data_IF_435775383905
#
_entry.id   IF_435775383905
#
_cell.length_a   1.000
_cell.length_b   1.000
_cell.length_c   1.000
_cell.angle_alpha   90.00
_cell.angle_beta   90.00
_cell.angle_gamma   90.00
#
_symmetry.space_group_name_H-M   'P 1'
#
loop_
_entity.id
_entity.type
_entity.pdbx_description
1 polymer ?
#
# COMPACT_ATOMS: atom_id res chain seq x y z
N UNK A 1 18.23 65.93 -1.77
CA UNK A 1 17.04 65.29 -1.80
C UNK A 1 16.28 64.79 -2.40
N UNK A 2 16.34 63.36 -3.00
CA UNK A 2 16.27 62.50 -1.85
C UNK A 2 16.51 61.25 -2.75
N UNK A 3 17.67 60.15 -1.79
CA UNK A 3 17.80 58.62 -3.05
C UNK A 3 16.59 57.89 -2.54
N UNK A 4 15.59 57.11 -3.72
CA UNK A 4 15.43 56.37 -3.46
C UNK A 4 16.16 55.14 -4.01
N UNK A 5 15.92 53.51 -3.53
CA UNK A 5 16.68 52.58 -3.29
C UNK A 5 15.22 51.57 -4.33
N UNK A 6 15.37 50.63 -5.83
CA UNK A 6 14.58 49.63 -5.84
C UNK A 6 16.00 48.96 -6.35
N UNK A 7 15.78 47.92 -5.16
CA UNK A 7 16.35 46.95 -6.03
C UNK A 7 15.34 45.54 -6.52
N UNK A 8 15.94 45.68 -7.74
CA UNK A 8 14.73 44.54 -8.76
C UNK A 8 15.30 43.26 -8.30
N UNK A 9 14.35 42.49 -7.23
CA UNK A 9 14.52 40.61 -7.54
C UNK A 9 14.67 40.01 -8.75
N UNK A 10 16.15 39.58 -8.70
CA UNK A 10 16.38 39.08 -10.06
C UNK A 10 16.05 37.35 -9.89
N UNK A 11 15.47 36.82 -9.13
CA UNK A 11 15.02 35.78 -8.77
C UNK A 11 14.14 35.04 -9.40
N UNK A 12 13.34 35.65 -10.21
CA UNK A 12 11.92 35.34 -10.52
C UNK A 12 11.71 34.58 -12.09
N UNK A 13 12.89 35.29 -12.64
CA UNK A 13 13.15 35.72 -14.49
C UNK A 13 13.87 34.32 -14.70
N UNK A 14 14.42 34.13 -14.00
CA UNK A 14 15.30 32.08 -14.42
C UNK A 14 14.56 31.13 -14.38
N UNK A 15 13.53 31.08 -13.60
CA UNK A 15 12.72 30.11 -13.38
C UNK A 15 11.51 29.79 -14.95
N UNK A 16 11.09 30.99 -15.04
CA UNK A 16 10.02 31.35 -16.82
C UNK A 16 11.08 31.31 -17.75
N UNK A 17 12.15 31.13 -17.84
CA UNK A 17 12.85 30.98 -19.09
C UNK A 17 13.19 29.44 -19.52
N UNK A 18 13.73 28.80 -18.40
CA UNK A 18 13.89 27.51 -18.99
C UNK A 18 12.54 26.49 -19.23
N UNK A 19 11.57 27.24 -18.53
CA UNK A 19 10.29 25.79 -19.04
C UNK A 19 9.78 25.95 -20.62
N UNK A 20 10.80 27.60 -21.32
CA UNK A 20 10.09 27.48 -22.99
C UNK A 20 11.71 26.84 -23.76
N UNK A 21 12.50 26.22 -23.43
CA UNK A 21 13.75 25.95 -24.05
C UNK A 21 13.85 24.11 -24.63
N UNK A 22 12.73 23.81 -23.93
CA UNK A 22 13.07 22.21 -23.82
C UNK A 22 12.21 21.44 -24.99
N UNK A 23 12.83 20.51 -25.85
CA UNK A 23 12.10 20.13 -27.01
C UNK A 23 11.13 19.31 -26.29
N UNK A 24 10.15 18.93 -27.27
CA UNK A 24 9.33 17.99 -27.11
C UNK A 24 9.62 16.61 -27.04
N UNK A 25 9.81 16.08 -25.68
CA UNK A 25 10.76 15.10 -25.31
C UNK A 25 10.34 13.76 -26.24
N UNK A 26 10.45 13.30 -27.09
CA UNK A 26 9.60 11.70 -28.01
C UNK A 26 9.52 10.63 -27.11
N UNK A 27 9.20 9.83 -26.75
CA UNK A 27 9.09 8.53 -26.04
C UNK A 27 9.92 7.73 -25.88
N UNK A 28 10.96 7.45 -26.38
CA UNK A 28 12.38 7.25 -27.00
C UNK A 28 13.23 7.88 -25.77
N UNK A 29 12.74 9.38 -25.67
CA UNK A 29 14.21 10.08 -25.13
C UNK A 29 13.37 10.22 -23.50
N UNK A 30 12.60 10.03 -23.88
CA UNK A 30 11.41 10.09 -21.96
C UNK A 30 12.46 9.07 -21.14
N UNK A 31 12.35 8.09 -22.18
CA UNK A 31 13.16 6.18 -21.45
C UNK A 31 14.08 6.35 -20.97
N UNK A 32 15.02 6.78 -22.28
CA UNK A 32 16.52 6.45 -22.26
C UNK A 32 16.83 7.55 -21.18
N UNK A 33 16.35 8.68 -21.27
CA UNK A 33 16.83 9.97 -20.12
C UNK A 33 16.32 9.27 -18.29
N UNK A 34 15.32 8.91 -18.40
CA UNK A 34 14.75 8.33 -17.15
C UNK A 34 15.73 7.34 -17.09
N UNK A 35 15.86 6.17 -17.44
CA UNK A 35 16.65 5.08 -17.39
C UNK A 35 18.27 6.07 -17.04
N UNK A 36 18.82 6.55 -17.55
CA UNK A 36 19.87 7.02 -17.56
C UNK A 36 20.14 7.87 -16.57
N UNK A 37 19.00 8.46 -15.84
CA UNK A 37 19.04 8.94 -14.33
C UNK A 37 19.08 7.99 -13.10
N UNK A 38 18.16 7.16 -13.47
CA UNK A 38 18.28 6.32 -12.61
C UNK A 38 19.16 5.38 -12.65
N UNK A 39 20.08 5.08 -13.57
CA UNK A 39 21.66 4.61 -13.19
C UNK A 39 22.73 5.84 -13.10
N UNK A 40 21.97 6.64 -13.32
CA UNK A 40 23.51 7.72 -13.06
C UNK A 40 23.87 7.71 -11.79
N UNK A 41 25.19 7.83 -11.49
CA UNK A 41 26.22 7.92 -10.27
C UNK A 41 26.06 9.15 -10.20
N UNK A 42 25.34 9.98 -8.70
CA UNK A 42 25.01 10.78 -7.93
C UNK A 42 26.52 11.89 -8.03
N UNK A 43 26.73 12.66 -9.27
CA UNK A 43 28.23 13.04 -9.71
C UNK A 43 27.82 14.13 -8.81
N UNK A 44 28.63 13.91 -7.14
CA UNK A 44 28.58 14.69 -5.93
C UNK A 44 28.61 13.90 -4.72
N UNK A 45 28.37 12.56 -4.81
CA UNK A 45 28.68 11.51 -3.46
C UNK A 45 30.60 12.16 -3.30
N UNK A 46 30.50 12.68 -2.76
CA UNK A 46 31.50 13.40 -1.45
C UNK A 46 31.78 11.71 -0.92
N UNK A 47 33.15 11.58 -0.59
CA UNK A 47 33.22 10.89 0.62
C UNK A 47 32.76 10.90 1.91
N UNK A 48 31.68 12.12 1.87
CA UNK A 48 31.03 12.71 3.49
C UNK A 48 29.84 12.88 2.86
N UNK A 49 28.65 12.19 2.18
CA UNK A 49 28.10 12.01 1.93
C UNK A 49 27.12 10.83 2.53
N UNK A 50 26.10 10.49 3.71
CA UNK A 50 25.34 9.15 4.05
C UNK A 50 24.79 9.06 2.59
N UNK A 51 24.02 7.41 2.74
CA UNK A 51 23.32 7.03 1.48
C UNK A 51 22.38 7.53 1.57
N UNK A 52 21.61 7.93 2.51
CA UNK A 52 20.30 8.33 2.95
C UNK A 52 20.11 9.38 1.65
N UNK A 53 20.99 10.61 2.04
CA UNK A 53 20.98 11.99 1.67
C UNK A 53 20.88 11.34 0.18
N UNK A 54 22.16 10.59 -0.29
CA UNK A 54 22.28 10.36 -1.79
C UNK A 54 20.90 9.73 -2.34
N UNK A 55 20.46 8.94 -1.64
CA UNK A 55 19.08 8.49 -2.35
C UNK A 55 17.78 9.47 -2.08
N UNK A 56 17.66 10.38 -1.23
CA UNK A 56 16.98 11.51 -1.38
C UNK A 56 17.21 12.38 -2.40
N UNK A 57 18.38 12.64 -2.84
CA UNK A 57 18.67 13.55 -4.10
C UNK A 57 18.44 13.11 -5.52
N UNK A 58 18.60 11.62 -5.36
CA UNK A 58 18.60 10.81 -6.82
C UNK A 58 16.42 10.78 -6.62
N UNK A 59 15.89 10.62 -5.82
CA UNK A 59 14.16 10.86 -5.50
C UNK A 59 13.73 12.09 -5.91
N UNK A 60 14.30 13.15 -5.59
CA UNK A 60 14.07 14.72 -5.58
C UNK A 60 14.48 14.93 -7.24
N UNK A 61 15.56 14.43 -7.88
CA UNK A 61 15.77 14.51 -9.64
C UNK A 61 15.21 13.76 -9.96
N UNK A 62 14.40 12.75 -9.79
CA UNK A 62 13.20 11.86 -11.04
C UNK A 62 12.19 12.27 -10.50
N UNK A 63 11.69 12.76 -9.22
CA UNK A 63 10.68 13.61 -8.88
C UNK A 63 10.40 14.53 -10.02
N UNK A 64 11.30 15.60 -10.10
CA UNK A 64 11.29 16.55 -11.00
C UNK A 64 11.26 16.22 -13.15
N UNK A 65 11.48 15.00 -12.87
CA UNK A 65 11.80 14.60 -14.08
C UNK A 65 9.99 14.16 -14.99
N UNK A 66 9.68 13.61 -13.51
CA UNK A 66 8.56 12.89 -13.79
C UNK A 66 7.25 14.18 -13.90
N UNK A 67 7.44 15.03 -12.56
CA UNK A 67 6.66 16.11 -13.29
C UNK A 67 7.15 16.56 -14.38
N UNK A 68 7.62 16.52 -15.40
CA UNK A 68 8.18 16.95 -16.90
C UNK A 68 7.19 15.57 -18.12
N UNK A 69 7.24 14.42 -17.32
CA UNK A 69 6.45 13.62 -18.68
C UNK A 69 5.12 13.91 -18.75
N UNK A 70 4.73 13.55 -20.53
CA UNK A 70 3.73 14.07 -21.00
C UNK A 70 2.82 12.92 -20.57
N UNK A 71 1.68 13.15 -20.12
CA UNK A 71 0.05 12.13 -19.75
C UNK A 71 0.57 10.75 -20.70
N UNK A 72 0.91 10.75 -22.13
CA UNK A 72 0.56 9.68 -22.74
C UNK A 72 2.05 9.00 -22.45
N UNK A 73 3.34 9.24 -21.79
CA UNK A 73 4.26 8.69 -21.36
C UNK A 73 4.73 8.14 -20.01
N UNK A 74 3.35 8.64 -18.97
CA UNK A 74 3.37 8.18 -18.10
C UNK A 74 3.07 6.18 -17.78
N UNK A 75 2.50 5.36 -18.26
CA UNK A 75 2.36 3.92 -19.10
C UNK A 75 4.05 3.63 -18.74
N UNK A 76 5.25 4.31 -19.93
CA UNK A 76 6.48 3.91 -19.69
C UNK A 76 7.29 4.18 -18.51
N UNK A 77 6.21 5.43 -17.61
CA UNK A 77 7.65 5.85 -16.34
C UNK A 77 6.98 4.40 -15.40
N UNK A 78 5.97 3.40 -15.68
CA UNK A 78 6.15 2.35 -14.48
C UNK A 78 7.35 1.39 -14.60
N UNK A 79 8.06 0.62 -15.61
CA UNK A 79 8.60 0.31 -15.72
C UNK A 79 9.87 0.52 -15.07
N UNK A 80 10.48 1.91 -15.23
CA UNK A 80 11.58 2.71 -14.72
C UNK A 80 11.40 2.60 -13.02
N UNK A 81 10.28 2.94 -12.84
CA UNK A 81 10.36 2.85 -11.13
C UNK A 81 10.00 1.90 -10.57
N UNK A 82 9.07 0.02 -11.11
CA UNK A 82 9.50 -0.74 -10.96
C UNK A 82 10.72 -1.25 -10.82
N UNK A 83 12.23 -0.72 -11.63
CA UNK A 83 13.55 -1.09 -11.21
C UNK A 83 13.86 -0.45 -10.10
N UNK A 84 13.43 0.82 -9.34
CA UNK A 84 14.32 1.74 -8.00
C UNK A 84 13.72 0.55 -7.22
N UNK A 85 14.94 1.29 -5.95
CA UNK A 85 14.93 0.41 -4.41
C UNK A 85 13.45 1.14 -4.24
N UNK A 86 13.43 0.10 -3.35
CA UNK A 86 12.00 0.91 -2.70
C UNK A 86 11.48 1.69 -2.23
N UNK A 87 12.50 2.38 -0.98
CA UNK A 87 12.51 3.61 -0.62
C UNK A 87 12.39 4.87 -1.92
N UNK A 88 13.40 4.47 -2.84
CA UNK A 88 12.86 5.54 -3.79
C UNK A 88 11.69 5.63 -4.41
N UNK A 89 11.29 3.88 -4.86
CA UNK A 89 9.99 4.44 -5.78
C UNK A 89 8.76 4.67 -4.51
N UNK A 90 8.64 4.24 -3.22
CA UNK A 90 7.47 4.96 -2.55
C UNK A 90 7.31 6.31 -2.61
N UNK A 91 8.70 7.31 -2.76
CA UNK A 91 8.43 8.79 -2.94
C UNK A 91 8.14 9.30 -3.92
N UNK A 92 8.54 8.67 -5.53
CA UNK A 92 8.15 8.93 -6.35
C UNK A 92 6.35 7.77 -7.29
N UNK A 93 6.30 7.06 -5.95
CA UNK A 93 4.98 6.55 -6.34
C UNK A 93 3.93 7.72 -6.13
N UNK A 94 4.00 8.62 -5.03
CA UNK A 94 2.58 9.45 -4.92
C UNK A 94 2.24 10.26 -6.06
N UNK A 95 3.92 10.91 -6.32
CA UNK A 95 3.70 11.98 -7.30
C UNK A 95 3.20 11.39 -8.55
N UNK A 96 3.55 9.89 -8.90
CA UNK A 96 3.16 9.15 -10.26
C UNK A 96 1.38 9.24 -10.29
N UNK A 97 0.74 8.68 -8.71
CA UNK A 97 -0.31 8.50 -8.91
C UNK A 97 -0.90 9.65 -9.33
N UNK A 98 -0.52 10.81 -8.50
CA UNK A 98 -1.11 12.14 -8.93
C UNK A 98 -1.37 12.85 -10.03
N UNK A 99 -0.22 12.39 -11.06
CA UNK A 99 -0.28 12.58 -12.52
C UNK A 99 -1.28 11.68 -13.27
N UNK A 100 -1.33 10.11 -12.92
CA UNK A 100 -1.64 9.17 -13.45
C UNK A 100 -3.45 9.48 -13.04
N UNK A 101 -3.88 9.35 -12.00
CA UNK A 101 -4.92 10.07 -11.53
C UNK A 101 -5.68 11.05 -12.48
N UNK A 102 -5.17 11.98 -13.37
CA UNK A 102 -5.85 12.68 -14.39
C UNK A 102 -5.48 12.12 -15.92
N UNK A 103 -4.66 11.36 -15.91
CA UNK A 103 -4.34 10.75 -17.28
C UNK A 103 -5.15 9.54 -17.35
N UNK A 104 -5.06 8.35 -18.66
CA UNK A 104 -6.04 7.67 -19.14
C UNK A 104 -5.37 6.20 -18.36
N UNK A 105 -6.33 6.07 -17.34
CA UNK A 105 -6.19 4.83 -16.40
C UNK A 105 -6.13 3.75 -16.93
N UNK A 106 -6.55 2.99 -17.99
CA UNK A 106 -6.21 1.73 -18.41
C UNK A 106 -4.94 1.06 -18.82
N UNK A 107 -4.69 2.12 -19.74
CA UNK A 107 -3.12 2.14 -20.20
C UNK A 107 -1.95 2.05 -19.11
N UNK A 108 -2.24 2.53 -17.92
CA UNK A 108 -1.45 2.65 -16.59
C UNK A 108 -1.68 1.36 -15.93
N UNK A 109 -2.93 0.69 -16.13
CA UNK A 109 -2.87 -0.21 -15.31
C UNK A 109 -2.41 -1.70 -16.00
N UNK A 110 -2.52 -1.99 -17.50
CA UNK A 110 -1.92 -2.55 -18.42
C UNK A 110 -0.28 -2.69 -17.76
N UNK A 111 0.41 -1.19 -18.01
CA UNK A 111 1.23 -1.32 -18.10
C UNK A 111 1.92 -1.44 -16.35
N UNK A 112 1.35 -1.74 -15.48
CA UNK A 112 1.79 -2.28 -13.61
C UNK A 112 0.96 -3.50 -13.88
N UNK A 113 0.29 -4.16 -14.91
CA UNK A 113 0.32 -5.66 -14.90
C UNK A 113 1.49 -6.35 -15.71
N UNK A 114 1.80 -5.06 -16.36
CA UNK A 114 3.18 -5.75 -17.30
C UNK A 114 4.45 -6.19 -16.58
N UNK A 115 4.62 -5.06 -15.31
CA UNK A 115 5.75 -5.01 -14.12
C UNK A 115 5.59 -7.14 -13.77
N UNK A 116 7.06 -7.47 -14.36
CA UNK A 116 7.71 -8.48 -13.64
C UNK A 116 7.67 -8.89 -12.32
N UNK A 117 8.14 -8.08 -11.80
CA UNK A 117 8.42 -8.34 -10.03
C UNK A 117 7.03 -7.81 -8.81
N UNK A 118 6.57 -8.98 -8.80
CA UNK A 118 5.13 -8.80 -7.95
C UNK A 118 5.09 -8.15 -6.92
N UNK A 119 6.30 -7.73 -5.87
CA UNK A 119 6.18 -7.19 -4.94
C UNK A 119 5.91 -5.61 -5.69
N UNK A 120 6.73 -5.19 -6.26
CA UNK A 120 6.55 -3.66 -6.80
C UNK A 120 5.02 -3.52 -7.77
N UNK A 121 4.45 -4.52 -8.34
CA UNK A 121 3.76 -4.47 -9.09
C UNK A 121 2.33 -4.43 -8.19
N UNK A 122 2.25 -5.18 -6.70
CA UNK A 122 0.90 -4.49 -6.11
C UNK A 122 1.69 -3.61 -4.95
N UNK A 123 3.02 -2.77 -4.68
CA UNK A 123 3.15 -1.34 -4.42
C UNK A 123 2.14 -0.57 -4.95
N UNK A 124 2.88 -0.68 -6.75
CA UNK A 124 1.48 0.17 -7.69
C UNK A 124 0.45 0.51 -7.77
N UNK A 125 -0.14 -0.77 -7.73
CA UNK A 125 -1.38 -1.00 -7.35
C UNK A 125 -2.20 -0.22 -6.11
N UNK A 126 -1.64 -0.69 -5.19
CA UNK A 126 -2.14 -0.17 -3.55
C UNK A 126 -1.61 1.48 -4.15
N UNK A 127 -1.09 2.38 -4.34
CA UNK A 127 -0.96 3.35 -4.54
C UNK A 127 -1.98 4.09 -5.25
N UNK A 128 -2.32 3.29 -6.54
CA UNK A 128 -3.36 3.81 -7.67
C UNK A 128 -4.63 3.79 -7.18
N UNK A 129 -4.78 2.67 -6.47
CA UNK A 129 -6.19 2.34 -5.89
C UNK A 129 -6.59 3.23 -5.15
N UNK A 130 -5.42 4.42 -4.69
CA UNK A 130 -6.52 5.51 -3.61
C UNK A 130 -6.72 6.81 -4.73
N UNK A 131 -5.96 6.64 -5.64
CA UNK A 131 -5.78 8.17 -6.27
C UNK A 131 -6.82 8.00 -7.45
N UNK A 132 -6.71 6.60 -7.82
CA UNK A 132 -7.27 6.66 -9.48
C UNK A 132 -9.00 7.58 -9.76
N UNK A 133 -9.44 7.94 -10.92
CA UNK A 133 -10.60 8.53 -10.98
C UNK A 133 -11.38 7.20 -10.25
N UNK A 134 -12.81 7.73 -10.16
CA UNK A 134 -14.19 6.80 -9.65
C UNK A 134 -14.39 5.66 -10.55
N UNK A 135 -14.14 6.24 -11.57
CA UNK A 135 -14.68 5.26 -13.39
C UNK A 135 -13.85 4.07 -13.53
N UNK A 136 -12.51 4.33 -12.98
CA UNK A 136 -11.48 3.20 -13.30
C UNK A 136 -11.30 2.20 -12.19
N UNK A 137 -12.59 2.49 -11.14
CA UNK A 137 -12.29 1.45 -10.31
C UNK A 137 -12.69 0.07 -10.65
N UNK A 138 -13.34 -0.02 -11.98
CA UNK A 138 -14.01 -1.55 -11.80
C UNK A 138 -12.49 -2.09 -12.61
N UNK A 139 -11.86 -1.48 -13.51
CA UNK A 139 -10.62 -1.61 -13.81
C UNK A 139 -9.53 -2.12 -13.37
N UNK A 140 -9.35 -0.95 -12.24
CA UNK A 140 -8.52 -1.44 -11.17
C UNK A 140 -8.72 -2.41 -10.45
N UNK A 141 -9.75 -2.74 -10.10
CA UNK A 141 -10.15 -4.11 -9.37
C UNK A 141 -9.96 -5.61 -10.44
N UNK A 142 -9.87 -5.40 -11.68
CA UNK A 142 -9.87 -6.42 -12.28
C UNK A 142 -8.20 -6.74 -12.61
N UNK A 143 -7.38 -5.76 -12.54
CA UNK A 143 -6.06 -5.82 -12.69
C UNK A 143 -5.65 -6.29 -11.17
N UNK A 144 -5.95 -5.95 -10.03
CA UNK A 144 -5.45 -6.67 -8.72
C UNK A 144 -6.19 -8.08 -8.83
N UNK A 145 -7.02 -8.58 -9.29
CA UNK A 145 -7.16 -9.81 -9.97
C UNK A 145 -6.57 -10.64 -10.39
N UNK A 146 -5.56 -10.05 -11.53
CA UNK A 146 -5.20 -10.72 -12.40
C UNK A 146 -4.14 -10.30 -11.75
N UNK A 147 -3.31 -9.64 -10.99
CA UNK A 147 -1.58 -9.97 -10.05
C UNK A 147 -2.03 -10.56 -8.69
N UNK A 148 -3.56 -11.64 -8.69
CA UNK A 148 -3.19 -13.12 -8.16
C UNK A 148 -1.99 -14.21 -8.49
N UNK A 149 -1.73 -14.77 -7.98
CA UNK A 149 -0.60 -16.22 -7.86
C UNK A 149 -1.68 -17.13 -8.48
N UNK A 150 -1.19 -17.72 -9.78
CA UNK A 150 -1.94 -18.84 -10.02
C UNK A 150 -1.20 -19.49 -8.77
N UNK A 151 -1.99 -20.37 -8.07
CA UNK A 151 -1.57 -20.96 -6.80
C UNK A 151 -1.99 -22.37 -7.15
N UNK A 152 -1.18 -23.37 -8.07
CA UNK A 152 -0.98 -24.40 -7.92
C UNK A 152 -0.35 -24.97 -6.71
N UNK A 153 -1.64 -25.96 -5.50
CA UNK A 153 -1.10 -26.37 -4.09
C UNK A 153 0.10 -27.49 -4.48
N UNK A 154 0.88 -27.35 -4.97
CA UNK A 154 1.77 -28.74 -4.87
C UNK A 154 2.25 -29.01 -3.28
N UNK A 155 2.76 -28.37 -2.80
CA UNK A 155 2.80 -27.88 -0.85
C UNK A 155 4.83 -28.15 -1.23
N UNK A 156 5.45 -28.29 -1.88
CA UNK A 156 6.47 -28.92 -2.53
C UNK A 156 7.38 -27.19 -1.55
N UNK A 157 6.66 -25.99 -1.98
CA UNK A 157 7.94 -24.67 -1.47
C UNK A 157 6.97 -23.75 -0.47
N UNK A 158 6.88 -24.14 0.38
CA UNK A 158 6.46 -22.99 1.70
C UNK A 158 6.61 -21.61 1.52
N UNK A 159 7.74 -21.04 0.67
CA UNK A 159 7.82 -19.94 0.50
C UNK A 159 7.58 -19.26 -0.91
N UNK A 160 6.99 -20.21 -1.45
CA UNK A 160 6.33 -20.08 -2.62
C UNK A 160 4.63 -18.94 -2.02
N UNK A 161 4.67 -20.72 -1.51
CA UNK A 161 2.62 -20.42 -0.91
C UNK A 161 2.65 -19.16 0.42
N UNK A 162 3.66 -18.82 1.00
CA UNK A 162 3.44 -17.88 2.13
C UNK A 162 3.73 -16.60 1.26
N UNK A 163 4.55 -16.41 -0.21
CA UNK A 163 4.44 -15.47 -0.61
C UNK A 163 3.36 -14.98 -1.76
N UNK A 164 2.29 -16.31 -1.99
CA UNK A 164 1.50 -16.00 -2.61
C UNK A 164 0.16 -16.21 -1.55
N UNK A 165 0.18 -16.21 -0.16
CA UNK A 165 -1.33 -15.82 0.60
C UNK A 165 -0.38 -14.42 0.98
N UNK A 166 0.42 -13.96 1.27
CA UNK A 166 0.86 -12.27 1.03
C UNK A 166 0.52 -11.57 -0.13
N UNK A 167 0.62 -12.09 -1.11
CA UNK A 167 0.13 -11.41 -2.74
C UNK A 167 -1.89 -11.55 -2.24
N UNK A 168 -2.13 -12.51 -1.92
CA UNK A 168 -3.56 -12.45 -2.05
C UNK A 168 -4.39 -11.73 -0.51
N UNK A 169 -3.73 -11.19 0.40
CA UNK A 169 -3.84 -10.22 1.37
C UNK A 169 -3.89 -9.06 0.86
N UNK A 170 -2.67 -8.51 0.08
CA UNK A 170 -2.31 -7.54 -0.76
C UNK A 170 -3.73 -7.36 -1.65
N UNK A 171 -4.37 -7.75 -2.18
CA UNK A 171 -4.92 -7.90 -3.44
C UNK A 171 -6.03 -7.46 -2.73
N UNK A 172 -6.75 -8.43 -1.19
CA UNK A 172 -8.15 -7.83 -0.43
C UNK A 172 -7.75 -6.72 0.13
N UNK A 173 -6.85 -5.85 0.16
CA UNK A 173 -6.63 -4.70 0.89
C UNK A 173 -6.85 -3.31 0.08
N UNK A 174 -6.21 -3.72 -1.38
CA UNK A 174 -6.54 -3.43 -2.92
C UNK A 174 -7.96 -3.05 -2.98
N UNK A 175 -9.05 -4.57 -3.13
CA UNK A 175 -10.31 -4.21 -3.19
C UNK A 175 -10.77 -3.73 -2.25
N UNK A 176 -10.58 -3.30 -0.56
CA UNK A 176 -11.05 -2.77 0.19
C UNK A 176 -10.96 -1.15 0.34
N UNK A 177 -9.87 -0.75 -0.21
CA UNK A 177 -9.57 0.18 -0.40
C UNK A 177 -10.74 0.79 -1.87
N UNK A 178 -10.60 0.26 -2.94
CA UNK A 178 -11.22 0.78 -4.24
C UNK A 178 -12.92 0.46 -3.43
N UNK A 179 -13.40 -0.65 -2.99
CA UNK A 179 -15.16 -0.68 -2.46
C UNK A 179 -15.28 0.97 -1.68
N UNK A 180 -14.43 1.27 -0.65
CA UNK A 180 -14.61 2.72 -0.27
C UNK A 180 -14.51 3.98 -0.91
N UNK A 181 -14.48 3.73 -2.23
CA UNK A 181 -14.18 4.94 -3.18
C UNK A 181 -15.33 4.56 -3.94
N UNK A 182 -15.68 3.41 -4.86
CA UNK A 182 -16.80 2.85 -5.63
C UNK A 182 -17.95 4.20 -5.06
N UNK A 183 -18.88 4.43 -5.60
CA UNK A 183 -20.00 5.68 -5.77
C UNK A 183 -21.29 4.21 -6.09
N UNK A 184 -20.76 3.14 -6.18
CA UNK A 184 -21.69 2.66 -6.57
C UNK A 184 -22.25 1.68 -6.05
N UNK A 185 -23.37 1.59 -5.54
CA UNK A 185 -23.57 0.67 -4.27
C UNK A 185 -23.42 -1.29 -4.53
N UNK A 186 -23.69 -1.39 -5.61
CA UNK A 186 -23.75 -2.77 -6.03
C UNK A 186 -21.91 -3.58 -6.01
N UNK A 187 -21.48 -2.34 -7.00
CA UNK A 187 -19.75 -2.34 -7.15
C UNK A 187 -19.52 -2.43 -5.57
N UNK A 188 -19.77 -1.67 -4.64
CA UNK A 188 -18.75 -1.14 -3.46
C UNK A 188 -19.21 -2.60 -2.49
N UNK A 189 -20.49 -3.56 -2.86
CA UNK A 189 -20.60 -4.60 -1.97
C UNK A 189 -20.35 -5.79 -2.50
N UNK A 190 -19.80 -5.48 -3.76
CA UNK A 190 -19.39 -6.88 -4.64
C UNK A 190 -17.58 -7.02 -4.54
N UNK A 191 -17.33 -5.82 -4.14
CA UNK A 191 -15.81 -5.26 -3.78
C UNK A 191 -15.42 -5.98 -2.65
N UNK A 192 -16.17 -5.95 -1.51
CA UNK A 192 -15.88 -6.11 0.26
C UNK A 192 -16.32 -7.13 -0.23
N UNK A 193 -17.30 -8.12 -0.28
CA UNK A 193 -17.63 -9.60 -0.17
C UNK A 193 -16.41 -10.41 -0.92
N UNK A 194 -15.80 -10.16 -2.04
CA UNK A 194 -14.59 -10.70 -2.87
C UNK A 194 -13.48 -10.46 -1.83
N UNK A 195 -12.77 -9.04 -1.26
CA UNK A 195 -11.96 -9.12 -0.52
C UNK A 195 -12.05 -9.49 1.19
N UNK A 196 -13.34 -10.16 1.22
CA UNK A 196 -13.67 -10.90 2.69
C UNK A 196 -13.73 -12.46 2.06
N UNK A 197 -14.00 -12.97 0.74
CA UNK A 197 -13.49 -14.36 0.50
C UNK A 197 -12.18 -14.67 0.54
N UNK A 198 -11.33 -13.66 -0.18
CA UNK A 198 -9.76 -13.57 0.02
C UNK A 198 -9.66 -13.39 1.10
N UNK A 199 -10.17 -12.75 2.27
CA UNK A 199 -9.20 -13.02 3.72
C UNK A 199 -9.65 -14.41 4.35
N UNK A 200 -11.04 -14.59 4.36
CA UNK A 200 -10.98 -16.36 4.71
C UNK A 200 -10.51 -17.28 4.46
N UNK A 201 -9.97 -17.06 2.79
CA UNK A 201 -9.48 -18.45 2.38
C UNK A 201 -7.83 -18.47 2.69
N UNK A 202 -7.77 -17.59 3.11
CA UNK A 202 -5.74 -17.22 3.61
C UNK A 202 -5.72 -17.70 5.06
N UNK A 203 -4.91 -18.70 5.24
CA UNK A 203 -4.40 -19.42 6.33
C UNK A 203 -4.37 -18.52 7.76
N UNK A 204 -4.66 -18.87 8.55
CA UNK A 204 -4.75 -18.24 10.36
C UNK A 204 -3.10 -17.32 10.63
N UNK A 205 -2.40 -18.18 9.76
CA UNK A 205 -0.84 -17.31 9.96
C UNK A 205 -0.62 -16.04 9.85
N UNK A 206 -1.26 -15.37 8.83
CA UNK A 206 -1.30 -14.24 8.70
C UNK A 206 -2.34 -13.20 9.57
N UNK A 207 -2.60 -13.84 10.81
CA UNK A 207 -3.64 -13.56 11.79
C UNK A 207 -4.39 -11.87 12.12
N UNK A 208 -3.24 -10.88 12.18
CA UNK A 208 -3.12 -9.72 12.30
C UNK A 208 -3.91 -8.94 11.05
N UNK A 209 -3.62 -9.18 9.54
CA UNK A 209 -4.05 -8.72 8.60
C UNK A 209 -5.48 -9.23 8.30
N UNK A 210 -5.63 -10.51 8.40
CA UNK A 210 -6.79 -11.28 8.00
C UNK A 210 -7.57 -10.34 8.63
N UNK A 211 -7.78 -10.30 10.22
CA UNK A 211 -8.47 -9.85 11.07
C UNK A 211 -8.64 -8.11 10.68
N UNK A 212 -7.88 -7.47 10.16
CA UNK A 212 -8.12 -5.97 9.62
C UNK A 212 -8.94 -5.94 8.33
N UNK A 213 -8.60 -7.37 7.63
CA UNK A 213 -9.45 -6.77 6.35
C UNK A 213 -10.76 -7.37 6.55
N UNK A 214 -11.22 -8.48 7.63
CA UNK A 214 -12.23 -9.07 7.47
C UNK A 214 -12.92 -7.91 8.42
N UNK A 215 -12.64 -6.81 8.99
CA UNK A 215 -13.06 -5.81 10.49
C UNK A 215 -13.48 -5.01 9.17
N UNK A 216 -12.52 -4.37 8.32
CA UNK A 216 -12.37 -3.20 7.36
C UNK A 216 -14.07 -3.82 6.19
N UNK A 217 -14.03 -5.04 6.11
CA UNK A 217 -15.11 -5.67 5.08
C UNK A 217 -16.57 -5.29 5.66
N UNK A 218 -16.62 -5.71 7.29
CA UNK A 218 -17.79 -5.91 7.74
C UNK A 218 -18.02 -3.90 7.47
N UNK A 219 -17.39 -3.20 7.85
CA UNK A 219 -17.81 -1.75 7.90
C UNK A 219 -18.58 -1.01 6.25
N UNK A 220 -18.16 -2.08 5.14
CA UNK A 220 -18.85 -2.18 3.74
C UNK A 220 -20.19 -2.52 3.81
N UNK A 221 -20.49 -3.84 4.62
CA UNK A 221 -21.13 -4.84 4.19
C UNK A 221 -22.64 -4.52 5.11
N UNK A 222 -23.77 -4.87 4.25
CA UNK A 222 -25.13 -4.75 5.30
C UNK A 222 -25.38 -5.31 6.25
N UNK A 223 -26.01 -4.74 7.13
CA UNK A 223 -26.41 -5.15 8.83
C UNK A 223 -26.36 -6.29 8.97
N UNK A 224 -27.19 -7.78 8.43
CA UNK A 224 -26.79 -9.26 8.47
C UNK A 224 -25.28 -9.54 7.76
N UNK A 225 -24.88 -9.10 7.07
CA UNK A 225 -23.92 -9.88 6.67
C UNK A 225 -22.74 -9.54 7.52
N UNK A 226 -22.52 -7.64 7.75
CA UNK A 226 -21.64 -7.40 8.89
C UNK A 226 -21.63 -7.73 10.44
N UNK A 227 -22.62 -8.30 10.74
CA UNK A 227 -22.86 -9.00 12.14
C UNK A 227 -22.71 -10.31 11.93
N UNK A 228 -22.50 -11.08 10.97
CA UNK A 228 -22.21 -12.17 11.12
C UNK A 228 -20.42 -12.43 10.42
N UNK A 229 -20.03 -11.65 10.18
CA UNK A 229 -18.66 -11.03 9.56
C UNK A 229 -18.26 -10.71 10.48
N UNK A 230 -18.18 -9.73 12.05
CA UNK A 230 -17.95 -9.53 12.73
C UNK A 230 -17.96 -10.55 14.32
N UNK A 231 -18.93 -11.17 14.13
CA UNK A 231 -18.93 -12.37 14.92
C UNK A 231 -17.79 -13.40 14.62
N UNK A 232 -17.77 -13.88 13.41
CA UNK A 232 -16.79 -14.81 13.04
C UNK A 232 -15.43 -13.97 12.71
N UNK A 233 -15.39 -12.41 12.82
CA UNK A 233 -13.84 -12.31 13.21
C UNK A 233 -13.78 -12.40 14.63
N UNK A 234 -14.53 -12.14 15.22
CA UNK A 234 -14.12 -12.24 16.77
C UNK A 234 -13.54 -13.52 17.02
N UNK A 235 -14.71 -15.13 16.66
CA UNK A 235 -14.52 -16.08 16.90
C UNK A 235 -12.80 -16.79 16.15
N UNK A 236 -12.49 -16.14 15.36
CA UNK A 236 -11.20 -16.13 14.41
C UNK A 236 -10.41 -15.68 15.32
N UNK A 237 -10.43 -14.58 16.00
CA UNK A 237 -9.39 -13.73 16.74
C UNK A 237 -9.44 -14.86 18.32
N UNK A 238 -10.76 -15.18 18.63
CA UNK A 238 -10.71 -16.17 19.77
C UNK A 238 -9.56 -17.67 19.79
N UNK A 239 -9.71 -17.75 18.54
CA UNK A 239 -9.24 -19.71 18.40
C UNK A 239 -7.71 -19.36 17.27
N UNK A 240 -7.81 -18.07 16.84
CA UNK A 240 -6.28 -17.78 16.30
C UNK A 240 -5.21 -18.61 17.13
N UNK A 241 -4.61 -19.63 16.88
CA UNK A 241 -2.93 -19.54 17.19
C UNK A 241 -1.95 -19.18 16.56
N UNK A 242 -1.99 -17.46 17.14
CA UNK A 242 -1.61 -16.57 16.42
C UNK A 242 -0.14 -16.98 16.31
N UNK A 243 0.53 -17.98 16.03
CA UNK A 243 2.20 -18.67 15.85
C UNK A 243 3.48 -17.64 16.09
N UNK A 244 3.05 -16.06 15.33
CA UNK A 244 3.76 -15.34 15.95
C UNK A 244 3.66 -14.41 17.21
N UNK A 245 2.24 -14.08 17.27
CA UNK A 245 2.17 -12.82 17.79
C UNK A 245 2.00 -13.45 19.80
N UNK A 246 2.99 -12.50 20.66
CA UNK A 246 2.78 -12.42 22.13
C UNK A 246 1.53 -12.17 22.43
N UNK A 247 1.26 -13.00 23.64
CA UNK A 247 -0.10 -12.50 23.63
C UNK A 247 -0.56 -10.84 23.89
N UNK A 248 0.38 -10.17 24.26
CA UNK A 248 0.57 -8.50 24.51
C UNK A 248 0.05 -8.25 22.82
N UNK A 249 0.24 -8.51 21.34
CA UNK A 249 -0.08 -8.32 20.43
C UNK A 249 -1.35 -8.87 20.12
N UNK A 250 -2.23 -9.84 20.73
CA UNK A 250 -3.19 -10.49 20.54
C UNK A 250 -4.29 -9.44 21.38
N UNK A 251 -4.08 -8.79 22.43
CA UNK A 251 -4.92 -7.90 23.47
C UNK A 251 -4.91 -6.49 22.83
N UNK A 252 -3.70 -6.12 22.41
CA UNK A 252 -3.95 -4.92 21.41
C UNK A 252 -4.43 -5.22 19.75
N UNK A 253 -4.32 -6.43 19.59
CA UNK A 253 -4.79 -6.38 18.09
C UNK A 253 -6.53 -6.14 18.57
N UNK A 254 -7.44 -7.25 19.48
CA UNK A 254 -8.81 -7.02 20.01
C UNK A 254 -8.53 -5.72 20.35
N UNK A 255 -8.23 -4.94 20.92
CA UNK A 255 -8.37 -3.54 21.44
C UNK A 255 -8.46 -2.46 20.02
N UNK A 256 -7.36 -3.12 19.19
CA UNK A 256 -7.98 -1.95 17.80
C UNK A 256 -8.98 -2.45 17.19
N UNK A 257 -9.47 -3.74 17.43
CA UNK A 257 -10.80 -4.34 16.74
C UNK A 257 -11.89 -3.92 16.92
N UNK A 258 -11.73 -3.84 18.51
CA UNK A 258 -12.96 -3.53 19.86
C UNK A 258 -13.51 -1.70 19.21
N UNK A 259 -12.21 -1.43 18.88
CA UNK A 259 -12.39 0.40 18.75
C UNK A 259 -13.35 0.62 17.26
N UNK A 260 -13.49 -0.42 15.99
CA UNK A 260 -14.02 -0.53 14.57
C UNK A 260 -15.01 -1.08 14.66
N UNK A 261 -15.32 -1.98 16.11
CA UNK A 261 -16.52 -3.22 15.78
C UNK A 261 -17.80 -2.39 16.95
N UNK A 262 -18.71 -2.68 16.47
CA UNK A 262 -20.47 -1.73 16.74
C UNK A 262 -21.02 -2.68 17.79
N UNK A 263 -22.05 -2.51 18.39
CA UNK A 263 -23.18 -2.59 18.89
C UNK A 263 -22.67 -4.10 19.91
N UNK A 264 -23.48 -5.64 19.21
CA UNK A 264 -23.06 -6.88 20.74
C UNK A 264 -21.80 -6.74 20.18
N UNK A 265 -21.36 -6.90 19.15
CA UNK A 265 -19.73 -7.50 18.81
C UNK A 265 -18.85 -6.61 19.92
N UNK A 266 -18.49 -5.38 19.77
CA UNK A 266 -17.86 -4.55 20.71
C UNK A 266 -17.96 -4.97 22.49
N UNK A 267 -19.34 -5.13 22.82
CA UNK A 267 -18.93 -5.28 23.73
C UNK A 267 -19.03 -7.09 24.35
N UNK A 268 -18.76 -7.89 23.37
CA UNK A 268 -18.52 -9.19 23.50
C UNK A 268 -16.90 -8.94 23.82
N UNK A 269 -16.43 -8.07 22.73
CA UNK A 269 -14.82 -7.94 23.07
C UNK A 269 -14.26 -7.41 24.40
N UNK A 270 -15.15 -6.35 24.95
CA UNK A 270 -14.83 -5.61 26.05
C UNK A 270 -14.98 -6.48 27.29
N UNK A 271 -16.00 -7.51 26.92
CA UNK A 271 -16.08 -8.42 28.62
C UNK A 271 -14.93 -9.34 28.34
N UNK A 272 -14.13 -9.58 27.47
CA UNK A 272 -13.20 -11.02 27.01
C UNK A 272 -11.81 -9.86 27.30
N UNK A 273 -11.08 -8.84 27.02
CA UNK A 273 -10.38 -7.46 27.27
C UNK A 273 -9.83 -8.12 29.00
N UNK A 274 -10.63 -8.43 29.67
CA UNK A 274 -10.10 -8.39 31.06
C UNK A 274 -9.85 -9.71 31.36
N UNK A 275 -10.14 -10.59 30.89
CA UNK A 275 -10.20 -12.11 30.79
C UNK A 275 -8.07 -12.55 30.27
N UNK A 276 -8.32 -11.76 28.54
CA UNK A 276 -7.15 -11.76 28.56
C UNK A 276 -5.65 -11.18 29.26
N UNK A 277 -5.98 -10.08 29.71
CA UNK A 277 -5.26 -9.56 30.66
C UNK A 277 -4.56 -10.09 31.60
N UNK A 278 -5.67 -10.50 32.63
CA UNK A 278 -5.35 -11.46 33.62
C UNK A 278 -5.02 -12.84 33.17
N UNK A 279 -4.71 -13.22 32.40
CA UNK A 279 -4.33 -14.57 32.09
C UNK A 279 -2.99 -14.64 31.22
N UNK A 280 -2.51 -13.45 30.56
CA UNK A 280 -1.90 -12.74 30.45
C UNK A 280 -0.45 -12.78 31.30
N UNK A 281 -0.75 -11.69 32.72
CA UNK A 281 -0.40 -11.39 33.50
C UNK A 281 -0.28 -13.21 34.75
N UNK A 282 -0.73 -13.96 34.64
CA UNK A 282 -0.58 -15.25 35.04
C UNK A 282 0.44 -15.89 34.22
N UNK A 283 0.41 -15.65 32.77
CA UNK A 283 1.53 -16.49 32.02
C UNK A 283 2.70 -15.50 32.20
N UNK A 284 2.85 -14.70 32.06
CA UNK A 284 4.00 -13.74 32.46
C UNK A 284 4.57 -14.29 34.04
N UNK A 285 3.88 -14.22 35.26
CA UNK A 285 4.76 -14.48 36.46
C UNK A 285 5.17 -16.04 36.61
N UNK A 286 4.32 -17.30 36.14
CA UNK A 286 4.79 -18.53 35.75
C UNK A 286 6.02 -18.56 34.84
N UNK A 287 6.18 -17.96 33.86
CA UNK A 287 7.15 -17.59 32.96
C UNK A 287 7.95 -16.96 33.57
N UNK A 288 8.46 -15.96 34.75
CA UNK A 288 9.26 -15.20 35.51
C UNK A 288 9.72 -16.20 36.45
N UNK A 289 8.97 -16.75 36.92
CA UNK A 289 9.26 -18.15 37.82
C UNK A 289 9.67 -19.31 37.55
N UNK A 290 9.46 -20.25 36.96
CA UNK A 290 10.35 -20.78 35.87
C UNK A 290 11.75 -20.30 35.04
N UNK A 291 11.98 -19.02 35.31
CA UNK A 291 13.17 -18.72 34.70
C UNK A 291 14.34 -18.08 35.96
N UNK A 292 13.49 -18.24 37.41
CA UNK A 292 13.86 -18.05 38.83
C UNK A 292 14.27 -16.87 39.07
N UNK A 293 13.57 -15.89 38.46
CA UNK A 293 14.00 -14.18 38.51
C UNK A 293 12.37 -13.82 39.62
N UNK A 294 11.97 -14.42 40.26
CA UNK A 294 11.19 -14.62 41.33
C UNK A 294 11.61 -14.85 42.81
#
# INVERSE_FOLDING_TARGET
>A
MLSSTHAINHTGVLAAQEEQSMPRLQPEDVSGELHRIARMPIAGASAAMDDAEAEQERANALGRILNLVPPDLLPAAIALLATLPSAVRSRLMERYADRARKAAAPAILDAVLAVSDAGARMELLEELARKLPRQSIETAAEAARAALPAVERTGEDAEAESAALFQRHRVADVLLVLARRADVPELRLRLAREARDLALTTPLLLGSWQLRALTRASLLLPPDERTALQDLTIDIALRGEFETARPESQALLLSVIAGKLYGPARRRILRLLPQFEADHQMQIRTGLADRGAL
#
